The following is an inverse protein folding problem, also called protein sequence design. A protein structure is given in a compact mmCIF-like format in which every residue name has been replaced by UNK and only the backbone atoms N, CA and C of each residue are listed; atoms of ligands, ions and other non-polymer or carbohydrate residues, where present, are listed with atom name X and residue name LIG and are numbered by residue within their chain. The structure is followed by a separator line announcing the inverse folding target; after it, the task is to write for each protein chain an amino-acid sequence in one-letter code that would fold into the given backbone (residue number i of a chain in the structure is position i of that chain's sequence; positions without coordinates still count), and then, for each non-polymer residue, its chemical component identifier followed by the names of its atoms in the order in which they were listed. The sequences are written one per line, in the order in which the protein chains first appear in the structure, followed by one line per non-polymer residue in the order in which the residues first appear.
data_IF_242642365229
#
_entry.id   IF_242642365229
#
_cell.length_a   1.000
_cell.length_b   1.000
_cell.length_c   1.000
_cell.angle_alpha   90.00
_cell.angle_beta   90.00
_cell.angle_gamma   90.00
#
_symmetry.space_group_name_H-M   'P 1'
#
loop_
_entity.id
_entity.type
_entity.pdbx_description
1 polymer ?
#
# COMPACT_ATOMS: atom_id res chain seq x y z
N UNK A 1 -10.87 29.57 19.95
CA UNK A 1 -10.87 27.94 20.22
C UNK A 1 -10.86 27.23 18.60
N UNK A 2 -9.88 27.24 17.82
CA UNK A 2 -10.31 26.11 16.70
C UNK A 2 -9.10 25.09 16.31
N UNK A 3 -9.50 23.88 16.27
CA UNK A 3 -8.82 22.76 16.54
C UNK A 3 -7.67 22.33 15.54
N UNK A 4 -6.74 22.61 15.31
CA UNK A 4 -5.66 22.75 14.06
C UNK A 4 -5.92 20.91 13.67
N UNK A 5 -6.92 20.12 14.24
CA UNK A 5 -6.70 18.37 14.50
C UNK A 5 -7.59 18.46 13.23
N UNK A 6 -8.56 19.42 12.30
CA UNK A 6 -9.56 18.60 11.45
C UNK A 6 -8.72 18.29 10.45
N UNK A 7 -7.70 18.79 9.90
CA UNK A 7 -7.39 18.83 8.53
C UNK A 7 -6.37 18.04 8.19
N UNK A 8 -6.24 16.75 8.60
CA UNK A 8 -5.39 15.49 8.80
C UNK A 8 -6.44 14.37 7.78
N UNK A 9 -7.50 14.76 7.18
CA UNK A 9 -8.69 14.27 6.81
C UNK A 9 -8.09 13.47 5.26
N UNK A 10 -7.35 14.47 4.59
CA UNK A 10 -7.39 14.84 3.52
C UNK A 10 -5.64 14.39 2.74
N UNK A 11 -4.92 13.19 2.72
CA UNK A 11 -4.51 12.27 1.35
C UNK A 11 -4.44 11.26 1.52
N UNK A 12 -4.71 10.40 1.20
CA UNK A 12 -4.59 8.89 0.94
C UNK A 12 -3.20 8.50 1.03
N UNK A 13 -3.25 7.24 2.07
CA UNK A 13 -1.44 6.51 2.15
C UNK A 13 -0.67 6.45 0.97
N UNK A 14 -0.40 7.89 0.70
CA UNK A 14 0.99 7.66 -0.55
C UNK A 14 2.28 7.84 0.74
N UNK A 15 2.24 6.88 1.30
CA UNK A 15 3.82 7.09 2.23
C UNK A 15 4.43 6.76 0.93
N UNK A 16 5.48 7.40 -0.05
CA UNK A 16 6.40 7.06 -0.93
C UNK A 16 6.95 5.81 -0.61
N UNK A 17 6.42 4.74 -1.50
CA UNK A 17 7.68 3.53 -1.01
C UNK A 17 8.92 3.77 -0.86
N UNK A 18 9.75 5.12 -1.72
CA UNK A 18 10.67 5.78 -1.34
C UNK A 18 10.96 6.19 0.45
N UNK A 19 10.12 6.54 0.95
CA UNK A 19 10.36 6.86 2.65
C UNK A 19 10.30 5.47 3.87
N UNK A 20 9.80 4.43 2.72
CA UNK A 20 9.33 2.82 3.61
C UNK A 20 10.99 2.25 3.12
N UNK A 21 11.92 2.85 2.44
CA UNK A 21 12.91 2.07 2.01
C UNK A 21 14.22 2.75 2.16
N UNK A 22 14.26 3.88 2.58
CA UNK A 22 15.55 4.67 3.69
C UNK A 22 15.97 4.11 4.48
N UNK A 23 15.47 2.99 5.51
CA UNK A 23 16.09 2.45 6.29
C UNK A 23 16.79 1.05 5.97
N UNK A 24 16.50 0.83 4.53
CA UNK A 24 17.38 -0.07 3.60
C UNK A 24 18.85 -0.43 3.13
N UNK A 25 18.86 1.11 3.37
CA UNK A 25 20.26 1.68 1.87
C UNK A 25 20.14 2.24 0.80
N UNK A 26 20.97 2.30 -0.23
CA UNK A 26 21.01 2.75 -1.51
C UNK A 26 20.30 1.51 -2.40
N UNK A 27 18.81 1.78 -2.45
CA UNK A 27 17.76 1.01 -4.00
C UNK A 27 18.62 1.66 -5.15
N UNK A 28 17.68 0.85 -6.07
CA UNK A 28 18.66 1.26 -7.29
C UNK A 28 17.13 2.11 -7.65
N UNK A 29 17.02 2.93 -9.10
CA UNK A 29 16.57 3.90 -9.19
C UNK A 29 15.02 3.20 -10.23
N UNK A 30 15.02 1.55 -10.57
CA UNK A 30 14.36 0.62 -10.99
C UNK A 30 13.48 0.05 -10.18
N UNK A 31 13.94 -0.04 -8.93
CA UNK A 31 13.81 -0.93 -7.33
C UNK A 31 12.02 -0.80 -6.81
N UNK A 32 11.93 0.94 -6.99
CA UNK A 32 10.63 1.33 -7.00
C UNK A 32 9.85 1.11 -7.83
N UNK A 33 9.75 1.33 -8.97
CA UNK A 33 8.82 0.93 -9.94
C UNK A 33 8.46 -0.69 -10.01
N UNK A 34 9.58 -1.33 -9.87
CA UNK A 34 9.42 -2.74 -9.78
C UNK A 34 8.61 -3.52 -8.68
N UNK A 35 8.67 -2.45 -7.63
CA UNK A 35 8.31 -3.16 -6.45
C UNK A 35 6.74 -2.73 -6.42
N UNK A 36 6.27 -1.58 -6.47
CA UNK A 36 5.02 -1.30 -7.23
C UNK A 36 4.25 -1.92 -7.52
N UNK A 37 4.89 -2.58 -9.13
CA UNK A 37 4.13 -3.47 -10.33
C UNK A 37 4.03 -4.95 -9.07
N UNK A 38 5.01 -5.16 -8.52
CA UNK A 38 5.14 -6.36 -8.00
C UNK A 38 3.82 -6.42 -6.56
N UNK A 39 3.97 -5.31 -5.85
CA UNK A 39 2.69 -5.62 -4.53
C UNK A 39 1.54 -5.40 -5.63
N UNK A 40 1.25 -4.24 -6.56
CA UNK A 40 -0.14 -4.62 -7.12
C UNK A 40 -0.33 -6.05 -7.64
N UNK A 41 -0.02 -6.88 -8.41
CA UNK A 41 0.31 -8.01 -8.98
C UNK A 41 -0.33 -8.75 -7.33
N UNK A 42 0.15 -8.49 -6.35
CA UNK A 42 -0.03 -9.47 -4.74
C UNK A 42 -1.27 -8.73 -4.43
N UNK A 43 -1.90 -7.55 -4.52
CA UNK A 43 -2.96 -6.98 -4.00
C UNK A 43 -4.03 -7.51 -4.67
N UNK A 44 -4.41 -7.60 -6.41
CA UNK A 44 -5.15 -8.16 -7.32
C UNK A 44 -5.57 -9.60 -7.04
N UNK A 45 -4.45 -10.42 -6.93
CA UNK A 45 -4.32 -11.61 -6.28
C UNK A 45 -5.15 -11.74 -5.13
N UNK A 46 -4.89 -11.01 -4.43
CA UNK A 46 -5.47 -11.20 -2.73
C UNK A 46 -6.89 -11.18 -3.17
N UNK A 47 -7.19 -9.93 -3.79
CA UNK A 47 -8.74 -9.51 -4.25
C UNK A 47 -9.17 -10.28 -4.40
N UNK A 48 -9.41 -11.29 -5.59
CA UNK A 48 -9.83 -12.04 -6.28
C UNK A 48 -10.26 -13.83 -5.41
N UNK A 49 -8.69 -13.94 -4.65
CA UNK A 49 -9.05 -14.83 -3.24
C UNK A 49 -10.44 -14.36 -2.64
N UNK A 50 -10.64 -12.89 -1.82
CA UNK A 50 -11.42 -12.68 -0.89
C UNK A 50 -12.53 -12.95 -1.79
N UNK A 51 -12.99 -12.69 -2.96
CA UNK A 51 -13.98 -12.52 -3.65
C UNK A 51 -14.37 -14.08 -4.19
N UNK A 52 -13.76 -15.07 -3.79
CA UNK A 52 -13.98 -16.15 -4.34
C UNK A 52 -14.49 -16.93 -2.64
N UNK A 53 -14.30 -16.24 -1.68
CA UNK A 53 -14.37 -16.58 -0.55
C UNK A 53 -15.62 -15.93 0.35
N UNK A 54 -16.35 -15.04 -0.96
CA UNK A 54 -17.83 -13.99 -1.10
C UNK A 54 -17.66 -13.05 -0.20
N UNK A 55 -16.14 -12.47 0.01
CA UNK A 55 -15.87 -11.41 1.36
C UNK A 55 -15.60 -10.34 0.35
N UNK A 56 -16.01 -9.03 0.80
CA UNK A 56 -16.07 -7.53 -0.07
C UNK A 56 -14.25 -7.07 0.83
N UNK A 57 -13.86 -7.51 1.59
CA UNK A 57 -13.13 -7.00 2.55
C UNK A 57 -11.56 -7.82 2.44
N UNK A 58 -10.20 -7.52 2.07
CA UNK A 58 -9.03 -8.35 1.95
C UNK A 58 -8.99 -8.77 3.64
N UNK A 59 -8.60 -10.28 3.70
CA UNK A 59 -7.85 -11.03 5.03
C UNK A 59 -6.34 -11.37 4.45
N UNK A 60 -5.76 -10.62 5.63
CA UNK A 60 -4.41 -11.84 5.47
C UNK A 60 -4.13 -13.02 5.26
N UNK A 61 -5.10 -13.87 5.25
CA UNK A 61 -5.22 -15.13 4.67
C UNK A 61 -5.31 -15.72 2.82
N UNK A 62 -5.40 -14.34 2.49
CA UNK A 62 -5.44 -13.58 1.18
C UNK A 62 -4.44 -13.51 0.35
N UNK A 63 -3.27 -13.02 1.05
CA UNK A 63 -2.48 -12.46 0.53
C UNK A 63 -1.25 -13.46 -0.25
#
# INVERSE_FOLDING_TARGET
MHCNRCCLSDSGISLPLERALRPAGRVSSQFIPQLDAKVKEILEAAIKRAEKNGRSTVMPQDL
#
